data_IF_251074176032
#
_entry.id   IF_251074176032
#
_cell.length_a   1.000
_cell.length_b   1.000
_cell.length_c   1.000
_cell.angle_alpha   90.00
_cell.angle_beta   90.00
_cell.angle_gamma   90.00
#
_symmetry.space_group_name_H-M   'P 1'
#
loop_
_entity.id
_entity.type
_entity.pdbx_description
1 polymer ?
#
# COMPACT_ATOMS: atom_id res chain seq x y z
N UNK A 1 10.67 12.48 -46.78
CA UNK A 1 10.67 11.17 -46.28
C UNK A 1 9.97 11.42 -44.47
N UNK A 2 8.84 11.09 -44.30
CA UNK A 2 8.72 11.15 -42.50
C UNK A 2 8.42 10.38 -41.69
N UNK A 3 9.54 10.32 -40.69
CA UNK A 3 9.70 9.68 -39.65
C UNK A 3 8.70 9.48 -38.62
N UNK A 4 7.99 8.29 -38.75
CA UNK A 4 7.43 7.77 -37.42
C UNK A 4 7.82 7.79 -36.20
N UNK A 5 7.91 8.42 -35.54
CA UNK A 5 8.51 8.14 -33.68
C UNK A 5 7.56 7.37 -33.32
N UNK A 6 7.62 6.35 -32.55
CA UNK A 6 7.04 4.89 -31.94
C UNK A 6 7.30 5.49 -30.51
N UNK A 7 5.70 5.95 -30.09
CA UNK A 7 6.06 6.09 -28.71
C UNK A 7 5.57 5.13 -28.02
N UNK A 8 6.70 4.38 -27.06
CA UNK A 8 6.53 3.36 -25.99
C UNK A 8 5.76 3.71 -24.69
N UNK A 9 4.46 3.93 -24.57
CA UNK A 9 3.60 3.94 -23.11
C UNK A 9 3.86 2.93 -22.36
N UNK A 10 4.69 3.29 -21.62
CA UNK A 10 4.66 2.28 -20.28
C UNK A 10 3.46 2.18 -19.40
N UNK A 11 3.34 1.11 -19.73
CA UNK A 11 1.44 0.89 -19.04
C UNK A 11 2.15 0.51 -17.29
N UNK A 12 1.62 1.57 -16.09
CA UNK A 12 2.62 0.84 -14.71
C UNK A 12 1.07 0.10 -14.45
N UNK A 13 1.57 -1.19 -14.11
CA UNK A 13 0.96 -2.27 -13.39
C UNK A 13 0.51 -2.25 -12.24
N UNK A 14 -0.53 -1.28 -11.52
CA UNK A 14 -0.65 -1.74 -10.19
C UNK A 14 -0.71 -3.14 -9.62
N UNK A 15 0.14 -3.72 -9.15
CA UNK A 15 0.35 -4.88 -7.76
C UNK A 15 -0.62 -4.68 -7.17
N UNK A 16 -1.86 -5.16 -6.61
CA UNK A 16 -2.68 -5.08 -5.45
C UNK A 16 -2.18 -6.12 -4.25
N UNK A 17 -1.50 -5.50 -3.39
CA UNK A 17 -0.48 -5.40 -1.92
C UNK A 17 -1.89 -6.04 -1.20
N UNK A 18 -1.11 -7.17 -0.34
CA UNK A 18 -1.74 -7.63 0.94
C UNK A 18 -1.33 -7.19 2.15
N UNK A 19 -1.98 -6.67 2.96
CA UNK A 19 -0.94 -6.13 4.25
C UNK A 19 -1.48 -7.08 5.24
N UNK A 20 -0.67 -7.06 6.11
CA UNK A 20 -1.34 -7.91 7.49
C UNK A 20 -1.78 -6.92 8.69
N UNK A 21 -2.39 -7.50 9.85
CA UNK A 21 -2.55 -6.44 11.25
C UNK A 21 -2.89 -7.54 11.78
N UNK A 22 -2.27 -7.82 13.04
CA UNK A 22 -2.13 -8.61 14.07
C UNK A 22 -3.44 -8.38 15.13
N UNK A 23 -4.32 -8.41 15.20
CA UNK A 23 -5.67 -8.30 16.15
C UNK A 23 -5.62 -8.90 17.33
N UNK A 24 -4.77 -8.44 18.55
CA UNK A 24 -4.73 -9.29 20.05
C UNK A 24 -4.01 -10.33 20.30
N UNK A 25 -2.87 -9.70 19.11
CA UNK A 25 -1.53 -11.19 19.34
C UNK A 25 -0.78 -11.00 20.82
N UNK A 26 -0.05 -9.81 20.73
CA UNK A 26 0.67 -9.25 21.59
C UNK A 26 0.19 -8.32 22.43
N UNK A 27 -1.64 -9.23 23.00
CA UNK A 27 -2.28 -8.14 24.10
C UNK A 27 -3.07 -7.05 23.53
N UNK A 28 -3.62 -5.94 24.44
CA UNK A 28 -4.82 -5.42 23.74
C UNK A 28 -3.93 -4.23 22.54
N UNK A 29 -3.17 -4.84 21.60
CA UNK A 29 -2.90 -3.67 20.04
C UNK A 29 -3.04 -4.22 19.09
N UNK A 30 -3.01 -3.55 17.91
CA UNK A 30 -3.17 -3.86 16.66
C UNK A 30 -1.17 -3.91 16.47
N UNK A 31 -1.04 -5.10 15.48
CA UNK A 31 0.32 -4.76 15.09
C UNK A 31 0.50 -5.23 13.50
N UNK A 32 0.84 -4.31 12.52
CA UNK A 32 1.62 -3.02 13.58
C UNK A 32 0.17 -2.09 13.27
N UNK A 33 0.09 -1.00 14.20
CA UNK A 33 -1.05 -0.16 14.44
C UNK A 33 -1.11 0.80 13.34
N UNK A 34 -0.52 0.90 12.79
CA UNK A 34 -0.68 1.89 11.55
C UNK A 34 0.11 0.86 9.91
N UNK A 35 -0.40 1.13 8.79
CA UNK A 35 -0.49 1.30 7.46
C UNK A 35 -0.45 2.16 6.59
N UNK A 36 0.35 2.48 5.57
CA UNK A 36 -0.39 2.40 4.27
C UNK A 36 -0.59 1.67 2.72
N UNK A 37 -1.95 1.73 2.49
CA UNK A 37 -2.33 0.90 1.36
C UNK A 37 -2.64 1.80 0.13
N UNK A 38 -2.56 1.37 -0.73
CA UNK A 38 -3.39 1.85 -2.14
C UNK A 38 -4.72 1.25 -2.48
N UNK A 39 -5.50 1.90 -3.49
CA UNK A 39 -6.74 1.63 -3.92
C UNK A 39 -6.25 0.18 -4.62
N UNK A 40 -7.39 -0.85 -4.27
CA UNK A 40 -7.08 -2.23 -4.86
C UNK A 40 -6.34 -3.54 -3.83
N UNK A 41 -5.45 -2.40 -2.78
CA UNK A 41 -4.75 -3.44 -1.54
C UNK A 41 -6.17 -4.25 -0.99
N UNK A 42 -5.33 -5.55 -0.29
CA UNK A 42 -6.29 -5.90 0.81
C UNK A 42 -5.43 -5.78 2.37
N UNK A 43 -6.26 -5.13 3.21
CA UNK A 43 -5.78 -5.77 4.43
C UNK A 43 -6.68 -6.74 5.23
N UNK A 44 -5.94 -7.65 5.75
CA UNK A 44 -5.97 -8.89 6.66
C UNK A 44 -5.74 -8.70 7.84
N UNK A 45 -6.62 -8.78 8.49
CA UNK A 45 -6.63 -8.85 9.99
C UNK A 45 -7.16 -10.04 10.49
N UNK A 46 -5.41 -10.59 11.51
CA UNK A 46 -5.60 -11.75 12.11
C UNK A 46 -6.19 -11.38 13.32
N UNK A 47 -7.56 -12.56 13.55
CA UNK A 47 -8.20 -12.26 14.72
C UNK A 47 -7.76 -12.94 15.88
N UNK A 48 -7.36 -12.50 17.22
CA UNK A 48 -7.00 -13.19 18.17
C UNK A 48 -8.06 -13.30 19.65
N UNK A 49 -8.36 -14.17 19.79
CA UNK A 49 -9.84 -13.84 20.88
C UNK A 49 -9.13 -13.02 22.43
N UNK A 50 -10.04 -12.46 22.66
CA UNK A 50 -11.07 -12.00 22.46
C UNK A 50 -11.38 -10.66 22.12
N UNK A 51 -10.36 -10.03 21.01
CA UNK A 51 -10.32 -9.02 20.07
C UNK A 51 -11.47 -9.12 18.29
N UNK A 52 -11.85 -7.52 18.70
CA UNK A 52 -11.87 -7.66 17.21
C UNK A 52 -11.55 -6.22 16.46
N UNK A 53 -12.12 -5.90 15.27
CA UNK A 53 -11.83 -4.84 14.39
C UNK A 53 -12.86 -4.14 14.10
N UNK A 54 -13.33 -2.58 14.29
CA UNK A 54 -14.63 -1.90 13.95
C UNK A 54 -13.61 -0.73 13.44
N UNK A 55 -13.86 -0.05 11.83
CA UNK A 55 -13.69 1.15 11.91
C UNK A 55 -14.85 2.07 12.41
N UNK A 56 -14.22 3.24 12.82
CA UNK A 56 -15.04 4.80 13.26
C UNK A 56 -14.26 5.94 12.52
N UNK A 57 -15.16 6.94 12.59
CA UNK A 57 -15.03 8.21 12.18
C UNK A 57 -14.09 8.81 13.03
N UNK A 58 -12.31 9.54 12.49
CA UNK A 58 -11.56 9.90 13.54
C UNK A 58 -12.54 11.35 14.63
N UNK A 59 -13.17 12.04 14.44
CA UNK A 59 -14.05 12.97 15.30
C UNK A 59 -14.95 11.94 16.43
N UNK A 60 -15.30 10.61 16.33
CA UNK A 60 -16.29 9.51 17.09
C UNK A 60 -15.49 8.30 17.12
N UNK A 61 -14.33 8.27 17.89
CA UNK A 61 -13.21 7.29 18.18
C UNK A 61 -14.48 5.99 19.14
N UNK A 62 -14.25 4.74 19.08
CA UNK A 62 -14.56 4.12 19.92
C UNK A 62 -16.44 3.54 19.18
N UNK A 63 -16.51 4.32 18.06
CA UNK A 63 -18.02 4.23 17.57
C UNK A 63 -18.05 3.45 16.37
N UNK A 64 -18.90 2.46 16.34
CA UNK A 64 -18.99 1.91 15.09
C UNK A 64 -19.82 2.09 14.52
N UNK A 65 -21.08 2.61 14.77
CA UNK A 65 -22.55 3.12 14.31
C UNK A 65 -22.66 3.59 12.28
N UNK A 66 -21.34 4.32 12.16
CA UNK A 66 -21.14 4.76 11.17
C UNK A 66 -19.89 4.42 10.51
N UNK A 67 -20.13 3.06 10.88
CA UNK A 67 -18.39 2.33 10.54
C UNK A 67 -18.31 2.06 8.96
N UNK A 68 -17.52 2.16 7.94
CA UNK A 68 -17.34 1.28 7.17
C UNK A 68 -17.53 -0.09 7.11
N UNK A 69 -16.59 -0.78 8.20
CA UNK A 69 -16.65 -2.21 8.42
C UNK A 69 -16.75 -2.55 9.79
N UNK A 70 -17.40 -3.86 9.93
CA UNK A 70 -16.73 -4.47 11.80
C UNK A 70 -16.63 -5.93 11.15
N UNK A 71 -15.62 -6.55 11.98
CA UNK A 71 -15.71 -8.16 11.83
C UNK A 71 -16.44 -8.47 12.55
N UNK A 72 -17.40 -8.13 12.83
CA UNK A 72 -18.71 -8.75 14.05
C UNK A 72 -17.77 -9.44 15.27
N UNK A 73 -18.46 -10.07 16.24
CA UNK A 73 -18.13 -10.34 17.54
C UNK A 73 -17.13 -11.32 17.34
N UNK A 74 -16.20 -11.83 17.80
CA UNK A 74 -15.26 -12.65 17.59
C UNK A 74 -14.92 -13.36 19.46
N UNK A 75 -15.96 -14.50 19.27
CA UNK A 75 -15.71 -15.02 20.96
C UNK A 75 -15.24 -16.80 20.50
N UNK A 76 -13.45 -17.13 21.02
CA UNK A 76 -13.12 -18.50 21.12
C UNK A 76 -11.61 -17.98 20.46
N UNK A 77 -10.61 -18.46 21.24
CA UNK A 77 -9.14 -18.91 20.48
C UNK A 77 -9.70 -19.86 18.76
N UNK A 78 -9.11 -18.93 18.08
CA UNK A 78 -8.00 -19.69 16.76
C UNK A 78 -7.01 -19.18 16.76
N UNK A 79 -6.52 -18.26 17.57
CA UNK A 79 -4.83 -18.35 17.06
C UNK A 79 -4.49 -17.35 15.39
N UNK A 80 -5.38 -16.46 14.88
CA UNK A 80 -5.40 -15.79 14.04
C UNK A 80 -5.94 -16.32 12.90
N UNK A 81 -6.24 -17.73 13.12
CA UNK A 81 -6.99 -18.50 12.36
C UNK A 81 -8.21 -18.14 11.37
N UNK A 82 -9.01 -16.78 11.80
CA UNK A 82 -9.86 -16.37 11.46
C UNK A 82 -9.65 -15.04 11.24
N UNK A 83 -9.16 -14.68 9.62
CA UNK A 83 -8.87 -13.24 8.95
C UNK A 83 -10.08 -12.92 8.94
N UNK A 84 -9.90 -11.57 9.30
CA UNK A 84 -11.13 -10.58 8.39
C UNK A 84 -10.09 -9.99 7.48
N UNK A 85 -11.04 -9.71 6.15
CA UNK A 85 -10.35 -9.17 5.18
C UNK A 85 -11.33 -7.50 4.21
N UNK A 86 -10.59 -6.50 4.23
CA UNK A 86 -11.32 -5.89 3.43
C UNK A 86 -10.34 -5.31 2.26
N UNK A 87 -11.28 -4.73 1.50
CA UNK A 87 -10.67 -4.15 0.36
C UNK A 87 -10.24 -2.99 0.76
N UNK A 88 -9.06 -2.00 0.34
CA UNK A 88 -8.74 -0.55 0.48
C UNK A 88 -9.39 0.19 -1.11
N UNK A 89 -10.22 0.90 -0.94
CA UNK A 89 -11.16 1.84 -2.29
C UNK A 89 -10.59 2.55 -2.67
N UNK A 90 -10.08 3.60 -1.48
CA UNK A 90 -9.92 4.94 -1.51
C UNK A 90 -8.19 5.31 -0.90
N UNK A 91 -7.40 6.29 -1.07
CA UNK A 91 -6.70 6.30 0.05
C UNK A 91 -6.73 7.53 1.01
N UNK A 92 -7.90 7.47 1.30
CA UNK A 92 -8.51 8.60 2.65
C UNK A 92 -8.29 7.53 4.13
N UNK A 93 -8.21 8.43 5.20
CA UNK A 93 -7.50 8.14 5.97
C UNK A 93 -8.57 6.69 6.68
N UNK A 94 -8.86 5.51 7.48
CA UNK A 94 -9.27 4.98 8.02
C UNK A 94 -8.77 4.76 9.21
N UNK A 95 -9.78 5.04 10.12
CA UNK A 95 -9.34 5.45 11.92
C UNK A 95 -10.23 3.34 12.41
N UNK A 96 -9.43 2.54 12.94
CA UNK A 96 -10.01 1.49 13.67
C UNK A 96 -9.92 1.42 14.97
N UNK A 97 -10.39 0.62 15.55
CA UNK A 97 -10.74 -0.10 16.83
C UNK A 97 -10.85 -1.12 17.37
N UNK A 98 -10.51 -1.85 18.16
CA UNK A 98 -11.13 -2.65 19.36
C UNK A 98 -12.54 -2.40 19.91
N UNK A 99 -13.34 -2.90 19.28
CA UNK A 99 -14.82 -2.33 20.43
C UNK A 99 -15.17 -3.53 21.83
N UNK A 100 -13.91 -4.21 21.92
CA UNK A 100 -14.60 -4.98 23.48
C UNK A 100 -14.23 -4.58 24.06
N UNK A 101 -14.90 -4.23 25.41
CA UNK A 101 -15.03 -3.85 26.84
C UNK A 101 -14.54 -2.40 27.10
N UNK A 102 -13.12 -2.22 27.62
CA UNK A 102 -12.04 -0.15 27.27
C UNK A 102 -10.89 -0.92 25.98
N UNK A 103 -11.00 -1.91 25.48
CA UNK A 103 -9.49 -2.19 24.94
C UNK A 103 -9.52 -0.77 23.92
N UNK A 104 -10.62 -0.47 23.18
CA UNK A 104 -10.50 0.91 23.25
C UNK A 104 -9.81 2.14 23.40
N UNK A 105 -10.33 2.79 24.49
CA UNK A 105 -9.95 3.69 25.80
C UNK A 105 -8.78 3.32 26.04
N UNK A 106 -8.58 2.08 26.06
CA UNK A 106 -7.18 1.66 26.65
C UNK A 106 -5.92 2.18 25.62
N UNK A 107 -6.36 2.12 24.50
CA UNK A 107 -5.40 2.43 23.56
C UNK A 107 -5.48 1.49 22.59
N UNK A 108 -6.14 0.23 22.40
CA UNK A 108 -6.40 -0.38 21.59
C UNK A 108 -7.10 0.05 19.72
N UNK A 109 -6.53 0.94 19.32
CA UNK A 109 -6.38 1.71 18.23
C UNK A 109 -5.40 1.61 17.01
N UNK A 110 -6.15 1.70 15.83
CA UNK A 110 -4.85 1.76 14.61
C UNK A 110 -5.69 2.70 13.07
N UNK A 111 -4.89 2.55 12.26
CA UNK A 111 -5.53 3.27 11.38
C UNK A 111 -4.81 2.70 9.89
N UNK A 112 -5.19 3.31 8.91
CA UNK A 112 -4.74 3.05 7.52
C UNK A 112 -4.84 4.12 6.14
N UNK A 113 -3.54 4.62 6.32
CA UNK A 113 -3.43 5.71 5.58
C UNK A 113 -3.77 6.90 6.37
N UNK A 114 -3.55 6.93 7.64
CA UNK A 114 -3.57 7.88 9.00
C UNK A 114 -2.55 8.49 9.28
N UNK A 115 -2.58 9.74 9.64
CA UNK A 115 -1.01 10.93 9.76
C UNK A 115 -1.39 11.36 11.30
N UNK A 116 -2.34 10.90 11.87
CA UNK A 116 -2.75 11.50 13.54
C UNK A 116 -3.54 10.19 14.50
N UNK A 117 -2.94 9.19 14.47
CA UNK A 117 -3.11 8.49 14.88
C UNK A 117 -3.25 8.70 16.62
N UNK A 118 -2.33 9.40 17.27
CA UNK A 118 -1.92 9.75 18.70
C UNK A 118 -3.50 10.78 19.46
N UNK A 119 -3.79 11.60 18.33
CA UNK A 119 -4.80 12.12 18.48
C UNK A 119 -6.00 11.60 19.04
N UNK A 120 -6.30 10.58 17.53
CA UNK A 120 -7.21 9.49 18.01
C UNK A 120 -7.38 8.96 18.80
N UNK A 121 -6.16 8.11 19.31
CA UNK A 121 -6.30 7.17 20.78
C UNK A 121 -6.10 8.21 21.63
N UNK A 122 -5.97 9.63 22.08
CA UNK A 122 -5.88 10.36 23.40
C UNK A 122 -7.34 10.70 23.11
N UNK A 123 -8.36 10.71 22.15
CA UNK A 123 -10.11 11.16 22.29
C UNK A 123 -10.18 9.77 22.57
N UNK A 124 -9.87 8.57 21.96
CA UNK A 124 -10.20 7.15 22.41
C UNK A 124 -10.73 7.17 24.03
N UNK A 125 -9.46 7.70 24.48
CA UNK A 125 -9.55 7.66 25.98
C UNK A 125 -10.88 8.32 27.20
N UNK A 126 -11.37 9.31 26.42
CA UNK A 126 -12.47 10.00 26.69
C UNK A 126 -13.83 9.24 26.43
N UNK A 127 -13.86 8.16 25.68
CA UNK A 127 -14.66 7.65 25.49
C UNK A 127 -15.52 6.35 26.55
N UNK A 128 -16.96 6.70 27.16
CA UNK A 128 -17.56 6.06 28.15
C UNK A 128 -17.48 4.65 28.21
N UNK A 129 -18.05 4.37 26.98
CA UNK A 129 -18.23 2.81 26.08
C UNK A 129 -17.88 2.70 24.62
N UNK A 130 -17.41 1.66 24.37
CA UNK A 130 -17.08 1.07 23.13
C UNK A 130 -18.38 0.93 22.27
N UNK A 131 -18.52 1.02 21.30
CA UNK A 131 -19.98 0.55 20.59
C UNK A 131 -19.28 -0.05 19.25
N UNK A 132 -19.35 -1.21 19.16
CA UNK A 132 -18.78 -2.15 17.89
C UNK A 132 -20.16 -3.34 17.96
N UNK A 133 -21.19 -3.38 17.65
CA UNK A 133 -22.57 -4.44 17.38
C UNK A 133 -22.77 -4.66 16.01
N UNK A 134 -24.11 -5.59 15.93
CA UNK A 134 -24.19 -6.38 14.99
C UNK A 134 -23.18 -7.58 14.14
N UNK A 135 -23.23 -7.26 12.70
CA UNK A 135 -23.06 -8.84 11.95
C UNK A 135 -21.84 -8.06 11.72
N UNK A 136 -21.06 -9.35 10.85
CA UNK A 136 -19.91 -8.84 10.09
C UNK A 136 -20.09 -8.24 9.13
N UNK A 137 -20.02 -6.58 8.70
CA UNK A 137 -19.78 -5.85 7.72
C UNK A 137 -18.81 -5.68 6.66
N UNK A 138 -18.77 -4.72 5.67
CA UNK A 138 -17.40 -4.12 5.05
C UNK A 138 -16.27 -4.66 4.89
N UNK A 139 -16.05 -6.54 5.07
CA UNK A 139 -15.52 -6.88 4.76
C UNK A 139 -15.71 -8.44 4.66
N UNK A 140 -15.15 -9.70 4.49
CA UNK A 140 -15.19 -10.80 4.57
C UNK A 140 -14.51 -11.75 5.87
N UNK A 141 -15.03 -12.88 6.42
CA UNK A 141 -14.52 -13.74 7.38
C UNK A 141 -13.73 -14.92 6.42
N UNK A 142 -12.48 -14.82 6.26
CA UNK A 142 -11.86 -15.97 5.54
C UNK A 142 -11.22 -16.74 6.48
N UNK A 143 -11.08 -18.09 6.09
CA UNK A 143 -10.18 -19.34 6.58
C UNK A 143 -9.17 -18.97 5.86
N UNK A 144 -7.64 -20.23 6.12
CA UNK A 144 -6.87 -20.33 5.53
C UNK A 144 -6.89 -20.44 4.18
N UNK A 145 -7.45 -21.40 3.56
CA UNK A 145 -7.57 -21.67 2.21
C UNK A 145 -7.80 -20.92 1.08
N UNK A 146 -9.03 -19.77 1.97
CA UNK A 146 -9.50 -18.93 0.61
C UNK A 146 -8.88 -17.70 0.89
N UNK A 147 -8.13 -17.45 2.18
CA UNK A 147 -6.71 -16.31 1.78
C UNK A 147 -5.32 -16.79 1.62
N UNK A 148 -4.79 -18.06 1.04
CA UNK A 148 -4.09 -18.34 0.35
C UNK A 148 -4.57 -18.32 -1.19
N UNK A 149 -5.75 -18.22 -1.59
CA UNK A 149 -6.11 -18.29 -3.25
C UNK A 149 -6.73 -16.92 -3.07
N UNK A 150 -6.56 -16.46 -2.39
CA UNK A 150 -6.36 -14.19 -2.29
C UNK A 150 -4.78 -14.11 -3.16
N UNK A 151 -4.21 -14.39 -1.88
CA UNK A 151 -2.48 -14.54 -2.25
C UNK A 151 -2.15 -14.77 -3.64
N UNK A 152 -2.69 -15.91 -4.41
CA UNK A 152 -2.44 -16.99 -5.15
C UNK A 152 -2.46 -15.63 -6.68
N UNK A 153 -3.97 -14.86 -6.38
CA UNK A 153 -4.76 -14.28 -6.93
C UNK A 153 -3.75 -12.90 -7.42
N UNK A 154 -3.02 -12.22 -6.25
CA UNK A 154 -2.28 -11.02 -6.25
C UNK A 154 -1.18 -11.43 -6.78
N UNK A 155 -0.43 -12.54 -6.57
CA UNK A 155 0.51 -13.37 -7.67
C UNK A 155 0.60 -13.36 -8.68
N UNK A 156 -0.71 -13.37 -9.77
CA UNK A 156 -0.68 -14.14 -10.96
C UNK A 156 -0.99 -13.14 -11.53
N UNK A 157 -1.48 -11.90 -11.05
CA UNK A 157 -1.84 -10.37 -11.54
C UNK A 157 -0.68 -9.86 -11.70
N UNK A 158 0.10 -10.29 -10.77
CA UNK A 158 1.71 -10.00 -11.09
C UNK A 158 2.88 -10.28 -12.20
N UNK A 159 2.50 -11.40 -12.14
CA UNK A 159 3.57 -12.28 -12.61
C UNK A 159 2.73 -12.56 -14.77
N UNK A 160 1.45 -11.95 -14.82
CA UNK A 160 0.90 -11.73 -16.31
C UNK A 160 1.62 -11.00 -17.33
N UNK A 161 2.79 -10.53 -16.98
CA UNK A 161 3.56 -9.55 -18.00
C UNK A 161 4.91 -9.97 -17.92
N UNK A 162 5.38 -11.11 -17.34
CA UNK A 162 6.96 -11.90 -17.69
C UNK A 162 6.86 -12.15 -18.83
N UNK A 163 6.06 -13.08 -19.66
CA UNK A 163 5.67 -13.78 -20.50
C UNK A 163 5.38 -13.01 -22.38
N UNK A 164 6.57 -11.88 -22.59
CA UNK A 164 6.33 -11.38 -24.19
C UNK A 164 7.74 -10.97 -24.50
N UNK A 165 8.73 -11.71 -24.38
CA UNK A 165 10.29 -11.35 -24.75
C UNK A 165 11.11 -12.58 -24.98
N UNK A 166 10.54 -13.87 -25.79
CA UNK A 166 11.39 -14.88 -26.33
C UNK A 166 12.63 -13.89 -27.28
N UNK A 167 13.00 -13.52 -27.38
CA UNK A 167 14.45 -13.42 -27.84
C UNK A 167 14.23 -14.28 -29.61
N UNK A 168 14.41 -13.21 -31.18
CA UNK A 168 15.00 -13.09 -32.11
C UNK A 168 16.07 -12.59 -32.19
N UNK A 169 17.85 -12.79 -31.73
CA UNK A 169 18.47 -13.01 -32.65
C UNK A 169 19.77 -13.77 -32.70
N UNK A 170 20.25 -14.30 -33.29
CA UNK A 170 21.69 -14.43 -33.38
C UNK A 170 22.08 -14.81 -35.03
N UNK A 171 22.82 -14.36 -35.56
CA UNK A 171 24.41 -14.34 -35.23
C UNK A 171 25.12 -13.15 -35.82
N UNK A 172 26.33 -12.61 -35.95
CA UNK A 172 27.45 -11.95 -36.50
C UNK A 172 28.20 -11.79 -35.60
N UNK A 173 29.58 -12.78 -35.51
CA UNK A 173 30.56 -12.36 -34.11
C UNK A 173 31.67 -12.58 -35.26
N UNK A 174 33.03 -11.60 -35.01
CA UNK A 174 34.31 -11.87 -35.61
C UNK A 174 34.65 -10.61 -35.13
N UNK A 175 35.52 -10.29 -34.37
CA UNK A 175 37.09 -10.02 -34.66
C UNK A 175 38.04 -9.97 -33.25
N UNK A 176 39.30 -11.00 -33.12
CA UNK A 176 40.17 -10.51 -32.22
C UNK A 176 41.19 -9.66 -32.72
N UNK A 177 42.01 -8.78 -31.83
CA UNK A 177 42.63 -8.85 -31.27
C UNK A 177 44.01 -8.51 -31.50
N UNK A 178 44.55 -7.63 -30.69
CA UNK A 178 46.31 -6.95 -30.29
C UNK A 178 46.21 -5.56 -30.47
N UNK A 179 46.84 -5.13 -28.54
CA UNK A 179 47.94 -4.53 -28.58
C UNK A 179 48.69 -3.15 -29.19
N UNK A 180 49.07 -2.44 -28.40
CA UNK A 180 49.48 -0.95 -28.11
C UNK A 180 51.04 -0.01 -28.94
N UNK A 181 50.25 1.19 -28.15
CA UNK A 181 51.47 2.18 -27.98
C UNK A 181 52.26 2.95 -28.90
N UNK A 182 52.04 4.31 -28.47
CA UNK A 182 52.61 5.27 -28.96
C UNK A 182 52.29 6.65 -29.73
N UNK A 183 52.42 7.97 -28.83
CA UNK A 183 53.57 9.24 -29.18
C UNK A 183 52.84 10.15 -30.11
N UNK A 184 52.24 11.62 -29.65
CA UNK A 184 53.34 12.58 -30.34
C UNK A 184 51.85 13.59 -30.59
N UNK A 185 52.38 14.74 -29.70
CA UNK A 185 51.90 16.50 -29.79
C UNK A 185 50.86 16.45 -29.91
N UNK A 186 50.10 17.90 -28.98
CA UNK A 186 50.57 19.11 -28.32
C UNK A 186 50.45 20.33 -29.52
N UNK A 187 48.89 21.06 -28.85
CA UNK A 187 48.88 22.48 -29.30
C UNK A 187 47.83 22.45 -28.67
N UNK A 188 47.28 23.52 -27.49
CA UNK A 188 47.14 24.97 -27.22
C UNK A 188 45.87 25.47 -27.93
N UNK A 189 44.48 26.16 -27.49
CA UNK A 189 44.55 27.37 -26.59
C UNK A 189 43.10 26.96 -26.29
N UNK A 190 42.97 27.72 -25.27
CA UNK A 190 42.55 29.26 -24.76
C UNK A 190 41.67 30.05 -25.56
N UNK A 191 40.66 30.54 -25.01
CA UNK A 191 39.73 31.15 -24.00
C UNK A 191 38.25 31.31 -23.79
N UNK A 192 37.57 31.00 -22.84
CA UNK A 192 36.55 32.19 -22.18
C UNK A 192 35.67 32.93 -22.66
N UNK A 193 34.24 32.89 -22.28
CA UNK A 193 33.75 33.89 -21.53
C UNK A 193 32.78 33.41 -23.19
N UNK A 194 30.65 33.56 -22.35
CA UNK A 194 30.21 34.14 -21.41
C UNK A 194 28.55 34.00 -21.44
N UNK A 195 28.02 34.80 -20.43
CA UNK A 195 26.82 34.62 -20.44
C UNK A 195 26.00 33.51 -20.48
N UNK A 196 24.26 33.76 -19.91
CA UNK A 196 23.65 34.66 -18.77
C UNK A 196 22.21 34.16 -19.10
N UNK A 197 21.66 34.58 -17.49
CA UNK A 197 20.23 34.34 -17.61
C UNK A 197 19.29 34.05 -18.60
N UNK A 198 18.70 32.99 -17.79
CA UNK A 198 16.99 33.34 -17.28
C UNK A 198 15.93 33.34 -18.22
N UNK A 199 14.58 33.58 -17.88
CA UNK A 199 13.07 33.38 -18.23
C UNK A 199 12.58 32.59 -19.04
N UNK A 200 11.41 31.55 -18.88
CA UNK A 200 10.19 31.96 -18.43
C UNK A 200 9.53 32.66 -19.11
N UNK A 201 8.31 31.95 -19.87
CA UNK A 201 7.25 32.09 -20.38
C UNK A 201 6.24 31.20 -21.01
N UNK A 202 4.92 30.83 -20.57
CA UNK A 202 3.79 31.23 -20.35
C UNK A 202 3.43 31.40 -21.86
N UNK A 203 1.77 31.24 -21.68
CA UNK A 203 0.61 31.17 -22.81
C UNK A 203 0.30 30.28 -23.60
N UNK A 204 -0.77 29.32 -23.12
CA UNK A 204 -2.37 29.58 -23.43
C UNK A 204 -2.65 30.10 -24.73
N UNK A 205 -3.76 29.59 -24.99
CA UNK A 205 -4.97 29.97 -25.47
C UNK A 205 -5.84 28.94 -26.00
N UNK A 206 -7.11 29.34 -25.36
CA UNK A 206 -8.36 28.71 -25.85
C UNK A 206 -8.87 27.60 -26.72
N UNK A 207 -10.18 26.92 -25.89
CA UNK A 207 -11.65 27.48 -26.49
C UNK A 207 -12.28 27.79 -24.60
#
# INVERSE_FOLDING_TARGET
>A
MYSLATILTLATIALAAIHSVDVGEEGETFNPQTLTASPGDSVVFHLYSPHNVASSAYSSPCNATSSSFFSGPYSGTSNGAKKFVINVTSTDPIYFFCGVQKHCQDGMVGGINVDQLDQYKSAAKDVKKAEASGDVRGGELLGDSALASLSASASASSSSTMSMTSAATSSTASTTGSSPKSTGAAVAQREVSGFAAGVLAVAAYLV
#
